data_IF_259994315653
#
_entry.id   IF_259994315653
#
_cell.length_a   1.000
_cell.length_b   1.000
_cell.length_c   1.000
_cell.angle_alpha   90.00
_cell.angle_beta   90.00
_cell.angle_gamma   90.00
#
_symmetry.space_group_name_H-M   'P 1'
#
loop_
_entity.id
_entity.type
_entity.pdbx_description
1 polymer ?
#
# COMPACT_ATOMS: atom_id res chain seq x y z
N UNK A 1 16.35 -3.99 -2.04
CA UNK A 1 15.94 -3.15 -0.69
C UNK A 1 15.92 -1.70 -1.25
N UNK A 2 14.41 -1.25 -1.42
CA UNK A 2 14.16 -0.04 -1.93
C UNK A 2 14.40 0.84 -1.45
N UNK A 3 15.70 2.19 -1.79
CA UNK A 3 16.58 2.90 -0.88
C UNK A 3 15.59 3.79 0.61
N UNK A 4 14.28 4.22 -0.03
CA UNK A 4 13.40 5.18 1.06
C UNK A 4 12.00 4.66 0.89
N UNK A 5 11.03 4.30 1.52
CA UNK A 5 9.68 3.98 0.73
C UNK A 5 8.82 5.83 0.95
N UNK A 6 9.40 6.14 2.11
CA UNK A 6 8.89 7.48 2.70
C UNK A 6 8.78 8.97 1.66
N UNK A 7 9.60 8.97 0.63
CA UNK A 7 9.92 9.70 -0.37
C UNK A 7 9.07 11.05 -0.01
N UNK A 8 7.96 10.68 -0.09
CA UNK A 8 6.58 11.59 -0.30
C UNK A 8 6.57 12.80 1.16
N UNK A 9 7.12 11.83 2.24
CA UNK A 9 6.83 12.31 3.63
C UNK A 9 8.30 12.94 4.19
N UNK A 10 9.78 12.59 3.28
CA UNK A 10 10.86 13.59 3.13
C UNK A 10 10.49 15.18 3.46
N UNK A 11 11.19 16.03 4.52
CA UNK A 11 11.19 17.30 5.26
C UNK A 11 9.96 17.34 5.98
N UNK A 12 9.46 16.06 6.71
CA UNK A 12 8.05 16.13 7.52
C UNK A 12 6.48 16.30 7.25
N UNK A 13 6.76 16.06 6.29
CA UNK A 13 5.46 16.23 5.75
C UNK A 13 4.14 15.13 5.90
N UNK A 14 3.47 15.84 6.36
CA UNK A 14 2.36 15.09 7.40
C UNK A 14 1.63 14.03 6.67
N UNK A 15 1.34 13.46 7.10
CA UNK A 15 -0.14 12.31 6.73
C UNK A 15 -1.10 12.64 7.07
N UNK A 16 -1.33 14.03 6.99
CA UNK A 16 -2.94 14.34 7.24
C UNK A 16 -3.47 13.86 6.40
N UNK A 17 -3.08 12.96 5.03
CA UNK A 17 -4.41 12.45 3.52
C UNK A 17 -4.12 10.81 3.87
N UNK A 18 -3.72 10.74 4.44
CA UNK A 18 -3.48 8.74 4.82
C UNK A 18 -3.92 8.64 5.98
N UNK A 19 -5.16 8.77 6.47
CA UNK A 19 -6.08 8.56 7.43
C UNK A 19 -6.75 6.92 7.14
N UNK A 20 -5.91 6.04 7.93
CA UNK A 20 -6.44 4.42 7.77
C UNK A 20 -7.35 4.74 8.55
N UNK A 21 -8.30 3.53 8.24
CA UNK A 21 -9.24 3.69 8.79
C UNK A 21 -8.91 2.09 9.59
N UNK A 22 -8.23 0.96 9.43
CA UNK A 22 -7.51 0.20 10.07
C UNK A 22 -6.23 0.31 10.03
N UNK A 23 -5.46 -0.26 11.07
CA UNK A 23 -3.21 -0.15 11.16
C UNK A 23 -2.99 -1.29 11.54
N UNK A 24 -2.52 -2.35 10.77
CA UNK A 24 -1.99 -3.12 11.38
C UNK A 24 -0.81 -2.89 11.91
N UNK A 25 0.08 -3.15 12.88
CA UNK A 25 1.27 -2.95 13.30
C UNK A 25 2.03 -4.05 14.26
N UNK A 26 3.12 -4.62 14.09
CA UNK A 26 3.32 -5.97 13.89
C UNK A 26 5.14 -5.22 15.28
N UNK A 27 5.14 -6.27 16.56
CA UNK A 27 5.92 -5.89 17.36
C UNK A 27 7.20 -6.99 17.38
N UNK A 28 8.24 -6.86 18.09
CA UNK A 28 8.95 -7.66 18.65
C UNK A 28 9.50 -7.09 19.63
N UNK A 29 10.58 -7.50 20.72
CA UNK A 29 10.85 -7.20 21.94
C UNK A 29 12.13 -5.78 21.77
N UNK A 30 12.10 -5.66 20.24
CA UNK A 30 12.88 -3.99 20.54
C UNK A 30 11.73 -2.94 19.95
N UNK A 31 10.14 -2.93 20.10
CA UNK A 31 9.34 -2.41 19.56
C UNK A 31 8.57 -2.53 18.34
N UNK A 32 8.37 -1.70 17.92
CA UNK A 32 7.07 -1.39 16.06
C UNK A 32 8.33 -2.29 15.42
N UNK A 33 8.23 -3.67 14.72
CA UNK A 33 8.84 -3.87 13.78
C UNK A 33 8.36 -4.03 12.07
N UNK A 34 6.87 -3.52 12.06
CA UNK A 34 6.33 -3.43 10.80
C UNK A 34 5.23 -2.28 11.01
N UNK A 35 4.89 -1.61 9.89
CA UNK A 35 3.15 -1.34 10.06
C UNK A 35 2.88 -1.08 8.72
N UNK A 36 1.09 -1.07 8.45
CA UNK A 36 0.62 -0.86 7.51
C UNK A 36 -1.11 -0.50 7.92
N UNK A 37 -0.99 0.51 6.71
CA UNK A 37 -2.57 1.17 6.87
C UNK A 37 -3.40 0.82 5.27
N UNK A 38 -4.41 0.11 6.29
CA UNK A 38 -6.23 0.45 5.22
C UNK A 38 -7.16 1.21 4.88
N UNK A 39 -7.60 1.36 4.43
CA UNK A 39 -9.22 2.15 4.17
C UNK A 39 -9.87 1.53 3.32
N UNK A 40 -11.10 1.49 2.86
CA UNK A 40 -11.85 1.04 2.36
C UNK A 40 -12.11 2.38 1.32
N UNK A 41 -12.35 2.24 0.50
CA UNK A 41 -12.70 3.22 -1.26
C UNK A 41 -13.99 2.41 -1.70
N UNK A 42 -14.54 3.53 -2.24
CA UNK A 42 -15.54 3.21 -3.59
C UNK A 42 -14.51 3.56 -5.36
N UNK A 43 -14.02 2.60 -5.47
CA UNK A 43 -13.69 3.22 -6.73
C UNK A 43 -14.75 2.67 -8.21
N UNK A 44 -14.38 3.36 -9.59
CA UNK A 44 -15.14 2.82 -10.00
C UNK A 44 -14.21 2.16 -11.68
N UNK A 45 -15.14 0.86 -11.96
CA UNK A 45 -14.36 0.08 -12.40
C UNK A 45 -15.38 -0.61 -13.78
N UNK A 46 -15.35 -0.15 -15.10
CA UNK A 46 -16.44 -0.24 -15.92
C UNK A 46 -17.56 0.67 -15.93
N UNK A 47 -17.49 1.40 -15.25
CA UNK A 47 -18.63 2.57 -14.82
C UNK A 47 -19.32 2.28 -13.29
N UNK A 48 -19.21 1.05 -12.62
CA UNK A 48 -19.56 0.31 -11.35
C UNK A 48 -18.71 0.95 -10.42
N UNK A 49 -19.33 1.25 -9.41
CA UNK A 49 -19.06 2.00 -7.79
C UNK A 49 -18.57 0.49 -7.22
N UNK A 50 -17.33 -0.02 -6.90
CA UNK A 50 -17.15 -1.03 -6.29
C UNK A 50 -16.07 -0.70 -4.64
N UNK A 51 -16.69 -1.11 -3.54
CA UNK A 51 -15.96 -1.28 -2.32
C UNK A 51 -15.09 -2.13 -2.62
N UNK A 52 -13.66 -1.02 -2.18
CA UNK A 52 -12.14 -2.18 -2.16
C UNK A 52 -11.34 -1.07 -1.35
N UNK A 53 -10.37 -2.10 -0.85
CA UNK A 53 -9.71 -1.61 0.40
C UNK A 53 -8.28 -1.35 -0.75
N UNK A 54 -7.70 0.03 0.18
CA UNK A 54 -6.67 0.48 -0.20
C UNK A 54 -5.30 0.53 0.67
N UNK A 55 -4.49 -0.33 0.64
CA UNK A 55 -3.12 -0.80 1.23
C UNK A 55 -2.18 0.09 1.01
N UNK A 56 -1.32 0.72 2.17
CA UNK A 56 -0.45 1.90 1.75
C UNK A 56 0.24 1.76 3.38
N UNK A 57 1.07 2.67 3.40
CA UNK A 57 2.16 3.13 4.32
C UNK A 57 2.64 1.77 4.81
N UNK A 58 3.06 1.39 3.97
CA UNK A 58 3.90 0.17 4.47
C UNK A 58 5.65 0.18 4.68
N UNK A 59 5.71 0.14 6.08
CA UNK A 59 6.96 0.32 6.51
C UNK A 59 7.25 -0.85 7.68
N UNK A 60 8.55 -1.17 7.45
CA UNK A 60 9.46 -2.41 8.25
C UNK A 60 10.81 -1.41 8.92
N UNK A 61 10.72 -1.52 10.27
CA UNK A 61 12.12 -1.68 10.52
C UNK A 61 13.31 -1.77 10.03
N UNK A 62 14.43 -1.21 9.30
CA UNK A 62 15.52 -1.11 9.10
C UNK A 62 16.57 -2.54 9.39
N UNK A 63 16.45 -2.97 10.67
CA UNK A 63 16.70 -4.22 10.94
C UNK A 63 16.52 -5.64 10.69
N UNK A 64 14.98 -5.43 10.15
CA UNK A 64 14.02 -6.47 9.75
C UNK A 64 14.09 -6.68 8.31
N UNK A 65 14.28 -5.69 7.82
CA UNK A 65 14.39 -5.99 5.74
C UNK A 65 15.07 -6.87 5.93
N UNK A 66 14.15 -7.87 4.71
CA UNK A 66 15.06 -8.98 4.35
C UNK A 66 14.66 -10.73 5.16
N UNK A 67 14.40 -10.05 6.64
CA UNK A 67 13.94 -11.51 7.39
C UNK A 67 12.67 -11.68 7.49
N UNK A 68 11.79 -11.50 5.92
CA UNK A 68 10.81 -12.64 5.83
C UNK A 68 9.24 -12.09 6.30
N UNK A 69 9.42 -10.86 6.91
CA UNK A 69 8.34 -9.93 7.33
C UNK A 69 7.41 -9.46 5.93
N UNK A 70 8.02 -9.71 4.74
CA UNK A 70 6.92 -10.04 3.77
C UNK A 70 5.61 -11.28 3.84
N UNK A 71 5.92 -12.34 5.11
CA UNK A 71 4.52 -13.42 5.04
C UNK A 71 4.17 -12.23 6.29
N UNK A 72 3.63 -11.06 6.56
CA UNK A 72 2.77 -10.67 7.38
C UNK A 72 1.69 -10.51 6.58
N UNK A 73 1.50 -9.13 5.49
CA UNK A 73 0.07 -9.60 4.56
C UNK A 73 -0.63 -10.59 4.42
N UNK A 74 -0.46 -11.82 5.03
CA UNK A 74 -1.27 -12.95 5.32
C UNK A 74 -2.54 -12.51 6.70
N UNK A 75 -1.68 -12.02 8.04
CA UNK A 75 -2.38 -11.52 8.79
C UNK A 75 -3.90 -9.75 8.70
N UNK A 76 -3.32 -9.77 7.22
CA UNK A 76 -4.60 -8.40 6.65
C UNK A 76 -5.72 -9.26 6.17
N UNK A 77 -5.60 -10.81 5.88
CA UNK A 77 -6.57 -11.48 5.06
C UNK A 77 -7.77 -11.66 5.16
N UNK A 78 -7.93 -12.30 6.89
CA UNK A 78 -9.15 -12.21 7.61
C UNK A 78 -9.65 -10.92 7.65
N UNK A 79 -9.20 -9.95 7.62
CA UNK A 79 -9.30 -8.34 8.33
C UNK A 79 -9.96 -8.05 6.96
N UNK A 80 -9.26 -8.09 6.16
CA UNK A 80 -10.03 -7.69 4.67
C UNK A 80 -11.15 -8.46 4.30
N UNK A 81 -11.73 -9.98 4.29
CA UNK A 81 -12.41 -10.67 4.30
C UNK A 81 -13.69 -10.25 4.65
N UNK A 82 -13.96 -9.84 6.27
CA UNK A 82 -14.67 -9.50 7.38
C UNK A 82 -14.97 -8.13 6.51
N UNK A 83 -14.13 -6.94 5.91
CA UNK A 83 -14.80 -5.98 5.23
C UNK A 83 -15.21 -6.17 4.52
N UNK A 84 -15.22 -7.59 3.49
CA UNK A 84 -16.64 -7.76 2.62
C UNK A 84 -15.75 -7.19 1.13
N UNK A 85 -14.54 -6.70 1.20
CA UNK A 85 -14.52 -6.16 -0.06
C UNK A 85 -13.50 -7.20 -0.75
N UNK A 86 -13.97 -6.88 -2.23
CA UNK A 86 -13.36 -8.40 -3.58
C UNK A 86 -12.06 -8.36 -3.31
N UNK A 87 -11.60 -7.53 -3.31
CA UNK A 87 -9.79 -7.18 -3.62
C UNK A 87 -9.55 -5.92 -3.08
N UNK A 88 -8.15 -6.10 -2.52
CA UNK A 88 -7.16 -4.93 -1.96
C UNK A 88 -6.40 -4.52 -2.91
N UNK A 89 -5.51 -3.02 -2.76
CA UNK A 89 -4.91 -2.43 -4.12
C UNK A 89 -3.79 -1.37 -3.28
N UNK A 90 -2.87 -1.77 -3.65
CA UNK A 90 -1.63 -0.43 -3.51
C UNK A 90 -0.87 -0.02 -4.41
N UNK A 91 -0.20 1.03 -4.44
CA UNK A 91 1.23 1.48 -5.49
C UNK A 91 1.95 1.11 -4.26
N UNK A 92 3.15 0.86 -5.15
CA UNK A 92 4.63 0.84 -4.84
C UNK A 92 5.82 0.94 -5.45
N UNK A 93 6.54 1.49 -5.34
CA UNK A 93 7.53 2.02 -6.02
C UNK A 93 8.50 0.82 -6.86
N UNK A 94 9.43 0.95 -8.06
CA UNK A 94 10.00 0.05 -8.56
C UNK A 94 11.37 -0.98 -7.78
N UNK A 95 12.06 -0.10 -6.84
CA UNK A 95 12.70 -0.19 -5.52
C UNK A 95 12.43 -1.45 -5.38
N UNK A 96 10.87 -1.99 -4.47
CA UNK A 96 10.45 -2.43 -3.72
C UNK A 96 10.14 -3.99 -4.15
N UNK A 97 9.45 -3.76 -5.69
CA UNK A 97 8.72 -4.79 -6.57
C UNK A 97 9.35 -5.95 -5.93
N UNK A 98 10.80 -6.28 -5.56
CA UNK A 98 11.41 -7.99 -5.13
C UNK A 98 10.70 -8.31 -3.86
N UNK A 99 10.48 -7.22 -2.93
CA UNK A 99 9.99 -7.56 -1.64
C UNK A 99 8.58 -7.94 -1.47
N UNK A 100 7.58 -6.98 -2.61
CA UNK A 100 6.46 -7.42 -2.43
C UNK A 100 6.11 -8.24 -3.31
N UNK A 101 6.72 -9.01 -4.45
CA UNK A 101 6.49 -10.67 -4.59
C UNK A 101 6.77 -11.49 -4.33
N UNK A 102 7.55 -11.66 -2.87
CA UNK A 102 7.68 -12.43 -1.59
C UNK A 102 6.22 -12.27 -1.31
N UNK A 103 5.03 -11.07 -1.09
CA UNK A 103 3.81 -11.18 -0.67
C UNK A 103 3.10 -12.92 -1.18
N UNK A 104 3.24 -12.67 -2.60
CA UNK A 104 2.31 -13.86 -3.68
C UNK A 104 2.84 -14.88 -3.31
N UNK A 105 3.79 -15.31 -2.53
CA UNK A 105 4.04 -16.57 -1.75
C UNK A 105 2.90 -17.23 -0.68
N UNK A 106 2.69 -16.45 -0.29
CA UNK A 106 1.02 -16.23 0.78
C UNK A 106 0.01 -16.20 0.29
N UNK A 107 -0.13 -15.31 -0.64
CA UNK A 107 -1.80 -14.66 -0.66
C UNK A 107 -1.80 -14.51 -2.65
N UNK A 108 -2.71 -13.93 -2.88
CA UNK A 108 -2.71 -14.11 -4.38
C UNK A 108 -2.43 -12.73 -4.91
N UNK A 109 -1.14 -11.95 -4.68
CA UNK A 109 -0.97 -10.99 -5.12
C UNK A 109 -0.42 -10.82 -6.55
N UNK A 110 -1.07 -9.72 -7.17
CA UNK A 110 -0.56 -9.83 -8.24
C UNK A 110 0.08 -8.30 -8.59
N UNK A 111 1.26 -8.42 -9.20
CA UNK A 111 2.20 -6.87 -9.78
C UNK A 111 1.94 -6.79 -10.48
N UNK A 112 1.04 -5.22 -11.03
CA UNK A 112 1.33 -4.58 -12.39
C UNK A 112 2.12 -3.59 -12.55
N UNK A 113 2.88 -3.48 -14.09
CA UNK A 113 3.67 -2.39 -14.53
C UNK A 113 2.63 -1.45 -15.72
N UNK A 114 3.31 -0.75 -15.91
CA UNK A 114 2.46 -0.16 -17.59
C UNK A 114 1.31 0.76 -17.09
N UNK A 115 0.72 0.64 -15.86
CA UNK A 115 -0.72 1.23 -15.11
C UNK A 115 -0.48 2.89 -15.40
N UNK A 116 -1.04 3.60 -15.10
CA UNK A 116 -1.11 4.85 -15.65
C UNK A 116 -1.92 5.37 -14.29
N UNK A 117 -1.01 5.43 -13.08
CA UNK A 117 -1.36 6.31 -11.99
C UNK A 117 -1.18 7.64 -12.07
N UNK A 118 -2.38 7.99 -11.39
CA UNK A 118 -2.65 9.29 -11.33
C UNK A 118 -3.04 9.77 -10.02
N UNK A 119 -2.04 10.57 -9.36
CA UNK A 119 -2.29 11.24 -7.60
C UNK A 119 -2.15 12.62 -7.60
N UNK A 120 -2.96 13.03 -6.68
CA UNK A 120 -2.89 14.68 -6.02
C UNK A 120 -1.34 15.02 -5.87
N UNK A 121 -1.29 16.04 -6.16
CA UNK A 121 0.09 16.80 -5.79
C UNK A 121 0.66 17.06 -4.39
N UNK A 122 1.51 16.97 -3.57
CA UNK A 122 1.25 17.03 -2.46
C UNK A 122 1.09 18.40 -1.93
N UNK A 123 1.20 19.34 -2.92
CA UNK A 123 0.82 20.79 -2.19
C UNK A 123 -0.34 21.62 -3.07
N UNK A 124 -1.22 21.75 -3.08
CA UNK A 124 -2.55 22.51 -3.59
C UNK A 124 -1.62 23.81 -3.90
N UNK A 125 -1.44 23.37 -5.28
CA UNK A 125 -1.14 24.49 -6.57
C UNK A 125 -1.85 25.39 -7.24
N UNK A 126 -2.21 26.70 -7.35
CA UNK A 126 -2.74 27.45 -8.56
C UNK A 126 -2.30 27.36 -9.55
N UNK A 127 -1.26 27.39 -9.77
CA UNK A 127 0.07 27.03 -11.26
C UNK A 127 0.05 26.03 -11.52
N UNK A 128 -0.22 24.82 -11.24
CA UNK A 128 0.10 23.70 -11.63
C UNK A 128 -1.54 22.54 -11.71
N UNK A 129 -1.53 21.82 -12.53
CA UNK A 129 -2.44 20.98 -12.61
C UNK A 129 -2.71 20.03 -11.73
N UNK A 130 -3.80 19.68 -10.73
CA UNK A 130 -4.08 19.30 -9.56
C UNK A 130 -3.56 17.71 -8.97
N UNK A 131 -3.19 16.68 -10.53
CA UNK A 131 -2.79 15.91 -10.34
C UNK A 131 -1.11 15.57 -11.05
N UNK A 132 -0.76 14.48 -10.83
CA UNK A 132 0.63 14.36 -11.71
C UNK A 132 0.37 12.69 -12.20
N UNK A 133 1.34 12.17 -12.87
CA UNK A 133 1.32 11.00 -13.84
C UNK A 133 2.80 9.87 -12.60
N UNK A 134 1.96 9.21 -11.86
CA UNK A 134 3.33 8.43 -11.37
C UNK A 134 3.69 7.23 -11.83
N UNK A 135 5.12 7.11 -11.69
CA UNK A 135 5.70 5.96 -11.79
C UNK A 135 6.25 5.30 -10.52
N UNK A 136 4.85 4.39 -10.74
CA UNK A 136 4.56 3.28 -9.91
C UNK A 136 4.33 2.04 -10.31
N UNK A 137 4.59 0.97 -9.55
CA UNK A 137 4.02 -0.63 -9.79
C UNK A 137 2.52 -0.44 -8.92
N UNK A 138 1.36 -1.28 -9.40
CA UNK A 138 0.01 -1.28 -9.12
C UNK A 138 -0.15 -2.92 -8.51
N UNK A 139 -0.44 -2.68 -6.90
CA UNK A 139 -0.22 -4.22 -6.69
C UNK A 139 -1.88 -4.43 -6.67
N UNK A 140 -2.35 -5.79 -5.91
CA UNK A 140 -3.74 -6.28 -6.18
C UNK A 140 -3.45 -7.65 -5.70
N UNK A 141 -4.05 -7.06 -4.50
CA UNK A 141 -4.10 -8.26 -3.50
C UNK A 141 -5.85 -8.99 -3.79
N UNK A 142 -5.72 -10.66 -4.89
CA UNK A 142 -7.53 -10.73 -4.27
C UNK A 142 -7.58 -11.35 -3.64
N UNK A 143 -8.87 -11.92 -2.70
CA UNK A 143 -9.52 -12.09 -1.48
C UNK A 143 -9.89 -13.43 -2.21
N UNK A 144 -9.09 -14.66 -1.91
CA UNK A 144 -10.44 -16.30 -2.23
C UNK A 144 -11.38 -15.96 -1.35
N UNK A 145 -12.49 -16.27 -1.93
CA UNK A 145 -14.46 -16.72 -1.35
C UNK A 145 -13.81 -17.93 -0.46
#
# INVERSE_FOLDING_TARGET
>A
TGVFNAQPFEGSRSWAGARPELRAIAYDSNGVAAHMGCLRRFIKVDGVDLLVAELGLYGVRPDLEGLGIAHSIRFMIPTLQELGVPFAFGTVRHALQKHIERFGRHSQLTVLSGIRVRSTLPHARLDKPPTRIEDALVIVLTLAR
#
